data_IF_622098558906
#
_entry.id   IF_622098558906
#
_cell.length_a   1.000
_cell.length_b   1.000
_cell.length_c   1.000
_cell.angle_alpha   90.00
_cell.angle_beta   90.00
_cell.angle_gamma   90.00
#
_symmetry.space_group_name_H-M   'P 1'
#
loop_
_entity.id
_entity.type
_entity.pdbx_description
1 polymer ?
#
# COMPACT_ATOMS: atom_id res chain seq x y z
N UNK A 1 -4.96 -21.19 -30.99
CA UNK A 1 -6.08 -21.18 -29.31
C UNK A 1 -4.83 -21.23 -28.34
N UNK A 2 -3.90 -21.96 -28.20
CA UNK A 2 -3.24 -22.22 -26.38
C UNK A 2 -1.99 -20.88 -26.31
N UNK A 3 -1.85 -20.21 -27.72
CA UNK A 3 -1.08 -18.45 -27.61
C UNK A 3 -2.07 -17.63 -27.16
N UNK A 4 -3.36 -17.43 -27.29
CA UNK A 4 -4.36 -16.62 -26.69
C UNK A 4 -4.06 -16.41 -25.18
N UNK A 5 -4.32 -17.69 -24.83
CA UNK A 5 -4.65 -18.18 -23.12
C UNK A 5 -3.71 -17.40 -22.25
N UNK A 6 -2.42 -17.70 -23.22
CA UNK A 6 -0.82 -17.70 -22.25
C UNK A 6 -0.50 -15.78 -22.11
N UNK A 7 -1.01 -15.11 -23.24
CA UNK A 7 -0.96 -13.36 -22.96
C UNK A 7 -2.18 -12.45 -22.13
N UNK A 8 -3.49 -13.73 -21.93
CA UNK A 8 -4.46 -13.40 -21.16
C UNK A 8 -3.71 -13.04 -19.13
N UNK A 9 -2.96 -14.69 -19.20
CA UNK A 9 -2.12 -14.60 -17.58
C UNK A 9 -1.35 -13.62 -17.37
N UNK A 10 -0.50 -13.28 -18.75
CA UNK A 10 0.47 -12.17 -18.18
C UNK A 10 0.00 -10.94 -17.74
N UNK A 11 -0.97 -10.80 -18.39
CA UNK A 11 -1.86 -9.19 -18.01
C UNK A 11 -2.54 -9.07 -16.82
N UNK A 12 -2.51 -10.03 -16.06
CA UNK A 12 -3.48 -10.21 -14.46
C UNK A 12 -2.19 -10.27 -13.48
N UNK A 13 -0.79 -10.22 -13.85
CA UNK A 13 -0.14 -10.55 -12.95
C UNK A 13 0.73 -8.45 -12.49
N UNK A 14 -0.06 -7.71 -13.59
CA UNK A 14 0.65 -6.71 -13.31
C UNK A 14 -0.67 -5.81 -12.29
N UNK A 15 -1.41 -6.07 -12.41
CA UNK A 15 -2.66 -5.33 -11.25
C UNK A 15 -2.19 -5.34 -9.75
N UNK A 16 -1.54 -6.44 -9.18
CA UNK A 16 -1.24 -6.84 -7.99
C UNK A 16 -0.33 -5.51 -7.28
N UNK A 17 0.68 -4.88 -8.66
CA UNK A 17 1.63 -4.01 -8.23
C UNK A 17 1.21 -2.69 -7.62
N UNK A 18 -0.11 -2.32 -8.39
CA UNK A 18 -0.23 -1.16 -8.00
C UNK A 18 -1.20 -0.32 -6.79
N UNK A 19 -1.73 -1.56 -5.68
CA UNK A 19 -2.34 -1.64 -5.31
C UNK A 19 -2.17 -0.27 -3.93
N UNK A 20 -0.82 0.48 -3.57
CA UNK A 20 -0.58 1.93 -2.94
C UNK A 20 -0.91 3.04 -3.73
N UNK A 21 -0.75 2.53 -5.01
CA UNK A 21 -1.03 3.71 -5.65
C UNK A 21 -2.69 4.04 -6.25
N UNK A 22 -3.17 2.82 -6.29
CA UNK A 22 -4.65 3.03 -6.80
C UNK A 22 -5.58 3.54 -5.07
N UNK A 23 -4.65 3.06 -4.29
CA UNK A 23 -5.26 3.56 -2.88
C UNK A 23 -5.70 5.07 -2.76
N UNK A 24 -4.46 5.92 -3.15
CA UNK A 24 -3.87 7.38 -3.10
C UNK A 24 -5.96 7.61 -3.85
N UNK A 25 -6.32 7.12 -4.56
CA UNK A 25 -7.52 7.68 -5.63
C UNK A 25 -8.80 6.97 -4.71
N UNK A 26 -8.73 6.02 -4.42
CA UNK A 26 -9.97 4.91 -4.07
C UNK A 26 -10.72 5.12 -2.55
N UNK A 27 -9.50 5.96 -1.99
CA UNK A 27 -9.62 5.61 -0.64
C UNK A 27 -10.37 7.29 -0.21
N UNK A 28 -10.29 7.74 -1.16
CA UNK A 28 -11.04 9.50 -0.98
C UNK A 28 -12.44 9.50 -0.87
N UNK A 29 -12.96 10.01 -0.08
CA UNK A 29 -14.68 10.30 0.19
C UNK A 29 -14.95 9.17 1.44
N UNK A 30 -13.72 7.86 2.02
CA UNK A 30 -13.74 7.30 2.84
C UNK A 30 -14.17 7.97 4.27
N UNK A 31 -14.82 7.56 5.06
CA UNK A 31 -15.47 7.93 6.45
C UNK A 31 -14.03 7.68 7.49
N UNK A 32 -13.81 8.34 8.00
CA UNK A 32 -13.32 8.34 9.41
C UNK A 32 -13.07 7.03 9.41
N UNK A 33 -14.31 6.17 9.99
CA UNK A 33 -14.47 5.09 11.05
C UNK A 33 -13.88 4.40 9.91
N UNK A 34 -14.21 4.24 8.80
CA UNK A 34 -14.08 3.27 8.01
C UNK A 34 -12.38 2.88 7.37
N UNK A 35 -11.85 3.84 7.55
CA UNK A 35 -10.75 4.24 7.81
C UNK A 35 -9.67 3.09 8.51
N UNK A 36 -10.30 3.83 9.70
CA UNK A 36 -9.74 3.11 11.12
C UNK A 36 -9.79 1.35 10.66
N UNK A 37 -11.12 1.39 10.95
CA UNK A 37 -11.60 0.06 10.81
C UNK A 37 -10.87 -1.19 9.94
N UNK A 38 -10.14 -0.59 8.56
CA UNK A 38 -9.64 -0.99 7.55
C UNK A 38 -8.30 -1.13 7.51
N UNK A 39 -7.45 0.20 8.02
CA UNK A 39 -5.75 0.32 8.72
C UNK A 39 -5.52 -0.01 9.75
N UNK A 40 -6.47 0.44 10.86
CA UNK A 40 -5.90 -0.09 12.18
C UNK A 40 -6.23 1.86 12.72
N UNK A 41 -5.96 1.65 14.00
CA UNK A 41 -5.50 3.08 15.45
C UNK A 41 -4.30 3.67 14.27
N UNK A 42 -4.77 4.61 14.32
CA UNK A 42 -3.55 5.75 13.84
C UNK A 42 -2.27 5.62 14.94
N UNK A 43 -0.94 6.02 14.45
CA UNK A 43 -0.08 6.17 15.32
C UNK A 43 0.63 7.20 15.69
N UNK A 44 -0.32 8.82 14.77
CA UNK A 44 -0.17 9.94 15.34
C UNK A 44 -1.64 10.33 14.53
N UNK A 45 -1.93 11.45 14.92
CA UNK A 45 -2.74 12.52 14.58
C UNK A 45 -2.68 13.73 14.89
N UNK A 46 -2.88 14.53 14.59
CA UNK A 46 -3.04 16.03 14.25
C UNK A 46 -4.28 16.53 13.65
N UNK A 47 -4.37 17.55 14.48
CA UNK A 47 -5.74 18.52 14.37
C UNK A 47 -5.73 19.96 13.27
N UNK A 48 -6.24 20.32 12.62
CA UNK A 48 -5.97 21.67 11.58
C UNK A 48 -7.04 22.17 11.32
N UNK A 49 -6.96 23.31 11.39
CA UNK A 49 -8.33 24.49 11.30
C UNK A 49 -9.12 24.30 10.91
N UNK A 50 -8.62 23.30 9.05
CA UNK A 50 -9.71 22.99 7.95
C UNK A 50 -10.02 21.25 8.26
N UNK A 51 -9.37 20.43 9.21
CA UNK A 51 -10.06 19.03 9.12
C UNK A 51 -8.52 18.33 10.29
N UNK A 52 -8.15 16.75 9.85
CA UNK A 52 -7.37 16.22 10.35
C UNK A 52 -6.37 15.68 9.22
N UNK A 53 -5.15 15.31 10.65
CA UNK A 53 -4.22 13.96 9.46
C UNK A 53 -4.00 12.77 10.39
N UNK A 54 -3.82 11.86 9.80
CA UNK A 54 -3.70 10.75 10.55
C UNK A 54 -2.42 9.89 9.94
N UNK A 55 -1.74 9.41 10.75
CA UNK A 55 -0.59 9.23 10.20
C UNK A 55 -0.87 7.35 10.65
N UNK A 56 -0.02 6.72 10.36
CA UNK A 56 0.29 5.32 10.42
C UNK A 56 1.49 4.87 9.75
N UNK A 57 2.56 4.25 10.46
CA UNK A 57 3.61 3.30 10.16
C UNK A 57 3.86 2.19 10.20
N UNK A 58 4.48 1.78 9.10
CA UNK A 58 4.90 0.08 9.39
C UNK A 58 6.21 -0.57 8.63
N UNK A 59 6.86 -0.39 9.25
CA UNK A 59 8.21 -1.16 8.97
C UNK A 59 7.95 -2.72 8.62
N UNK A 60 8.22 -2.72 7.10
CA UNK A 60 8.36 -3.94 6.43
C UNK A 60 9.98 -4.21 6.64
N UNK A 61 10.37 -5.60 7.19
CA UNK A 61 11.03 -6.68 7.00
C UNK A 61 11.21 -7.53 6.54
N UNK A 62 11.22 -8.04 4.98
CA UNK A 62 11.54 -9.15 4.47
C UNK A 62 12.19 -9.86 5.12
N UNK A 63 11.92 -10.88 6.03
CA UNK A 63 12.42 -11.71 6.71
C UNK A 63 12.55 -13.23 5.97
N UNK A 64 13.80 -12.95 5.38
CA UNK A 64 14.54 -14.35 4.68
C UNK A 64 16.11 -13.64 4.54
N UNK A 65 17.10 -14.71 4.54
CA UNK A 65 17.99 -14.54 4.37
C UNK A 65 18.10 -15.13 2.62
N UNK A 66 17.82 -14.64 1.36
CA UNK A 66 17.68 -15.38 0.08
C UNK A 66 19.49 -15.12 -0.12
N UNK A 67 20.50 -15.51 0.32
CA UNK A 67 21.55 -15.64 -0.05
C UNK A 67 21.84 -16.93 -0.68
N UNK A 68 21.97 -16.25 -1.60
CA UNK A 68 22.33 -17.25 -3.43
C UNK A 68 23.83 -16.98 -3.17
N UNK A 69 24.36 -17.87 -2.89
CA UNK A 69 25.90 -18.63 -3.10
C UNK A 69 25.86 -19.03 -3.95
N UNK A 70 26.01 -18.40 -4.91
CA UNK A 70 26.79 -18.63 -6.62
C UNK A 70 27.86 -18.71 -6.37
N UNK A 71 28.78 -19.96 -7.45
CA UNK A 71 30.29 -20.28 -7.30
C UNK A 71 31.21 -18.87 -7.69
N UNK A 72 31.04 -17.43 -7.71
CA UNK A 72 32.06 -17.07 -7.44
C UNK A 72 31.88 -16.14 -6.49
N UNK A 73 31.30 -16.11 -5.55
CA UNK A 73 31.42 -15.27 -4.38
C UNK A 73 30.87 -13.67 -4.56
N UNK A 74 29.71 -13.93 -5.06
CA UNK A 74 28.36 -13.08 -5.34
C UNK A 74 27.61 -13.18 -4.56
N UNK A 75 27.18 -12.57 -3.32
CA UNK A 75 26.36 -12.76 -2.20
C UNK A 75 25.32 -11.57 -2.68
N UNK A 76 24.35 -12.04 -2.88
CA UNK A 76 23.19 -11.03 -3.48
C UNK A 76 22.69 -10.78 -1.99
N UNK A 77 22.63 -9.84 -1.21
CA UNK A 77 21.73 -9.52 -0.10
C UNK A 77 20.30 -8.80 -0.98
N UNK A 78 19.24 -9.82 -1.05
CA UNK A 78 17.74 -9.77 -0.99
C UNK A 78 17.04 -9.30 0.05
N UNK A 79 17.79 -9.10 1.06
CA UNK A 79 16.88 -8.18 2.33
C UNK A 79 16.72 -6.37 1.79
N UNK A 80 14.87 -6.71 1.60
CA UNK A 80 14.59 -5.30 1.39
C UNK A 80 14.70 -4.64 2.55
N UNK A 81 14.36 -3.48 3.26
CA UNK A 81 14.29 -3.05 4.08
C UNK A 81 13.39 -1.76 3.47
N UNK A 82 11.80 -1.91 4.09
CA UNK A 82 11.05 -0.42 3.68
C UNK A 82 10.44 0.07 4.17
N UNK A 83 9.85 1.33 4.91
CA UNK A 83 9.28 1.96 5.55
C UNK A 83 8.08 2.54 5.41
N UNK A 84 7.04 1.93 5.42
CA UNK A 84 5.54 2.98 5.27
C UNK A 84 4.96 3.96 6.12
N UNK A 85 5.12 5.35 5.59
CA UNK A 85 4.34 6.30 6.61
C UNK A 85 3.02 6.68 5.47
N UNK A 86 1.93 6.08 5.93
CA UNK A 86 0.79 6.27 5.23
C UNK A 86 0.00 7.78 5.98
N UNK A 87 0.18 8.37 4.88
CA UNK A 87 -0.49 10.08 5.84
C UNK A 87 -2.28 10.24 4.76
N UNK A 88 -3.10 10.12 5.70
CA UNK A 88 -4.52 10.41 5.09
C UNK A 88 -4.50 12.16 5.59
N UNK A 89 -5.22 12.89 4.59
CA UNK A 89 -5.75 13.82 5.34
C UNK A 89 -7.16 14.11 5.40
N UNK A 90 -8.56 14.28 6.14
CA UNK A 90 -9.58 14.49 6.57
C UNK A 90 -9.78 15.72 6.82
N UNK A 91 -11.13 16.22 5.53
CA UNK A 91 -12.20 17.11 6.03
C UNK A 91 -13.64 16.88 6.37
N UNK A 92 -13.93 17.28 7.53
CA UNK A 92 -15.41 16.97 8.20
C UNK A 92 -15.15 15.06 7.94
N UNK A 93 -14.81 14.89 8.49
CA UNK A 93 -14.31 13.44 8.80
C UNK A 93 -14.34 12.89 7.85
N UNK A 94 -13.95 12.71 6.34
CA UNK A 94 -14.18 11.92 5.03
C UNK A 94 -12.48 12.34 4.89
N UNK A 95 -12.15 11.38 4.36
CA UNK A 95 -10.25 11.31 3.06
C UNK A 95 -10.54 12.14 2.21
N UNK A 96 -9.78 13.36 2.05
CA UNK A 96 -9.59 13.84 0.96
C UNK A 96 -8.27 13.72 -0.03
N UNK A 97 -7.16 13.60 0.89
CA UNK A 97 -6.27 13.00 0.58
C UNK A 97 -5.29 11.89 0.96
N UNK A 98 -4.55 11.16 0.03
CA UNK A 98 -3.89 9.93 0.76
C UNK A 98 -2.50 10.51 0.29
N UNK A 99 -1.35 10.10 0.83
CA UNK A 99 0.41 10.53 0.71
C UNK A 99 1.21 9.01 1.62
N UNK A 100 2.09 8.75 0.39
CA UNK A 100 2.89 7.88 1.05
C UNK A 100 4.50 8.49 1.52
N UNK A 101 4.86 9.04 2.66
CA UNK A 101 6.12 9.37 2.91
C UNK A 101 6.82 8.14 3.51
N UNK A 102 8.38 8.74 3.45
CA UNK A 102 9.72 7.94 3.67
C UNK A 102 10.29 6.82 2.59
N UNK A 103 10.99 6.35 2.66
CA UNK A 103 11.96 5.28 2.21
C UNK A 103 10.49 3.77 1.90
N UNK A 104 9.34 3.91 1.23
CA UNK A 104 8.82 2.84 0.96
C UNK A 104 9.10 1.97 -0.27
N UNK A 105 9.48 2.43 -1.02
CA UNK A 105 10.35 1.92 -2.46
C UNK A 105 10.83 0.14 -2.00
N UNK A 106 10.42 -0.66 -2.17
CA UNK A 106 11.18 -1.82 -2.19
C UNK A 106 11.55 -2.71 -3.91
N UNK A 107 12.30 -3.76 -3.88
CA UNK A 107 12.06 -4.19 -5.39
C UNK A 107 10.84 -4.46 -5.82
N UNK A 108 9.87 -4.83 -4.99
CA UNK A 108 8.83 -4.92 -5.67
C UNK A 108 8.04 -3.93 -5.73
N UNK A 109 8.58 -2.89 -6.14
CA UNK A 109 7.99 -1.87 -6.69
C UNK A 109 7.77 -0.83 -5.89
N UNK A 110 7.82 0.72 -5.92
CA UNK A 110 7.41 2.04 -5.41
C UNK A 110 6.03 1.88 -4.55
N UNK A 111 6.25 2.25 -3.38
CA UNK A 111 5.36 2.28 -2.18
C UNK A 111 5.08 0.66 -1.83
N UNK A 112 5.74 -0.39 -2.52
CA UNK A 112 5.38 -1.51 -1.74
C UNK A 112 5.54 -2.63 -0.07
N UNK A 113 5.85 -1.16 0.23
CA UNK A 113 6.23 -1.37 2.04
C UNK A 113 4.69 -0.83 2.31
N UNK A 114 4.06 0.28 1.98
CA UNK A 114 2.83 0.38 1.86
C UNK A 114 1.43 -0.55 1.52
N UNK A 115 2.07 -1.69 1.17
CA UNK A 115 0.70 -2.51 0.76
C UNK A 115 0.22 -3.22 1.58
N UNK A 116 0.79 -3.84 2.77
CA UNK A 116 0.12 -4.60 3.36
C UNK A 116 -0.98 -3.91 4.39
N UNK A 117 -0.34 -2.14 4.68
CA UNK A 117 -1.21 -1.13 5.55
C UNK A 117 -2.71 -0.83 4.59
N UNK A 118 -2.67 -0.77 3.21
CA UNK A 118 -3.57 0.06 2.49
C UNK A 118 -4.51 -1.27 1.77
N UNK A 119 -3.75 -2.50 1.53
CA UNK A 119 -4.93 -3.84 1.25
C UNK A 119 -6.32 -3.90 1.47
N UNK A 120 -6.50 -3.80 2.63
CA UNK A 120 -7.63 -4.20 3.37
C UNK A 120 -8.34 -2.55 2.80
N UNK A 121 -7.97 -1.67 3.00
CA UNK A 121 -8.76 -0.34 3.31
C UNK A 121 -8.92 -0.05 1.28
N UNK A 122 -8.36 -0.69 0.63
CA UNK A 122 -8.77 -1.01 -1.03
C UNK A 122 -9.56 -2.17 -1.27
N UNK A 123 -9.59 -2.89 -0.78
CA UNK A 123 -10.92 -4.03 -0.90
C UNK A 123 -12.35 -3.69 -0.62
N UNK A 124 -12.31 -2.69 1.23
CA UNK A 124 -13.30 -2.08 1.18
C UNK A 124 -14.35 -1.52 0.33
N UNK A 125 -12.97 0.06 0.28
CA UNK A 125 -13.16 0.99 -1.30
C UNK A 125 -14.00 0.07 -1.98
N UNK A 126 -13.59 -0.80 -2.51
CA UNK A 126 -14.11 -1.74 -3.99
C UNK A 126 -15.57 -1.97 -3.61
N UNK A 127 -15.40 -2.72 -2.89
CA UNK A 127 -17.01 -3.07 -2.19
C UNK A 127 -17.84 -2.40 -2.75
N UNK A 128 -17.59 -0.98 -1.58
CA UNK A 128 -18.64 0.06 -1.47
C UNK A 128 -18.94 0.33 -2.91
N UNK A 129 -18.29 0.60 -3.64
CA UNK A 129 -18.06 1.23 -5.26
C UNK A 129 -18.98 0.01 -5.79
N UNK A 130 -19.20 -0.99 -5.73
CA UNK A 130 -20.11 -2.27 -6.00
C UNK A 130 -21.14 -2.22 -5.77
N UNK A 131 -22.02 -1.79 -4.60
CA UNK A 131 -23.43 -1.59 -4.27
C UNK A 131 -24.07 -0.65 -4.22
N UNK A 132 -23.39 0.77 -5.25
CA UNK A 132 -24.01 1.84 -5.77
C UNK A 132 -24.51 1.15 -7.26
#
# INVERSE_FOLDING_TARGET
MMRIKALTCLLALSACANVPLQAKHDLVGMARSDLIACAGVPDNAATLPDGEVLQWRQDQQVQGPFTLKGPMSLELDLSGHGTCHFVARLRQGRVTQVEYTGPSGTLLGPYSACRPLVLACERQARLTLKSK
#
